data_IF_400076828393
#
_entry.id   IF_400076828393
#
_cell.length_a   1.000
_cell.length_b   1.000
_cell.length_c   1.000
_cell.angle_alpha   90.00
_cell.angle_beta   90.00
_cell.angle_gamma   90.00
#
_symmetry.space_group_name_H-M   'P 1'
#
loop_
_entity.id
_entity.type
_entity.pdbx_description
1 polymer ?
#
# COMPACT_ATOMS: atom_id res chain seq x y z
N UNK A 1 5.72 9.18 2.41
CA UNK A 1 5.45 7.52 4.42
C UNK A 1 5.67 7.00 3.45
N UNK A 2 4.44 6.77 2.65
CA UNK A 2 3.24 5.16 2.45
C UNK A 2 4.08 4.51 1.77
N UNK A 3 5.18 5.23 0.89
CA UNK A 3 5.92 4.27 0.36
C UNK A 3 7.33 3.86 0.83
N UNK A 4 7.10 3.66 1.75
CA UNK A 4 8.14 3.15 3.16
C UNK A 4 7.94 1.80 3.33
N UNK A 5 7.35 0.91 2.73
CA UNK A 5 6.94 -0.50 3.30
C UNK A 5 7.56 -1.47 2.75
N UNK A 6 8.84 -1.31 1.06
CA UNK A 6 9.57 -2.13 1.39
C UNK A 6 10.60 -2.20 1.77
N UNK A 7 10.97 -0.65 2.32
CA UNK A 7 12.35 -1.20 2.89
C UNK A 7 12.04 -1.19 4.57
N UNK A 8 11.10 -1.10 5.13
CA UNK A 8 10.47 -1.68 6.17
C UNK A 8 10.60 -3.03 5.88
N UNK A 9 10.13 -3.97 5.31
CA UNK A 9 9.71 -5.12 4.27
C UNK A 9 11.22 -5.99 4.69
N UNK A 10 12.03 -5.54 3.80
CA UNK A 10 13.45 -5.73 3.85
C UNK A 10 14.47 -5.85 5.62
N UNK A 11 14.00 -4.32 5.83
CA UNK A 11 14.28 -4.68 7.39
C UNK A 11 13.65 -5.59 8.68
N UNK A 12 12.51 -5.89 8.52
CA UNK A 12 11.80 -6.61 9.11
C UNK A 12 12.48 -8.48 8.81
N UNK A 13 12.32 -8.55 7.52
CA UNK A 13 12.80 -9.63 6.72
C UNK A 13 14.34 -10.04 7.65
N UNK A 14 15.01 -9.03 7.46
CA UNK A 14 16.49 -9.13 8.09
C UNK A 14 16.94 -9.82 9.32
N UNK A 15 15.69 -8.66 10.18
CA UNK A 15 15.81 -8.87 11.41
C UNK A 15 15.10 -9.65 12.22
N UNK A 16 13.48 -10.22 11.67
CA UNK A 16 12.98 -11.45 12.36
C UNK A 16 13.22 -12.89 11.78
N UNK A 17 13.76 -12.72 10.74
CA UNK A 17 13.50 -14.26 9.47
C UNK A 17 15.10 -14.45 9.90
N UNK A 18 16.14 -13.14 10.11
CA UNK A 18 17.64 -13.48 9.97
C UNK A 18 18.16 -13.93 8.89
N UNK A 19 17.24 -13.41 7.87
CA UNK A 19 17.61 -13.95 6.43
C UNK A 19 18.40 -12.52 5.74
N UNK A 20 19.29 -12.67 5.20
CA UNK A 20 20.17 -11.39 4.87
C UNK A 20 19.21 -11.43 3.02
N UNK A 21 18.61 -10.30 2.82
CA UNK A 21 18.24 -10.20 1.52
C UNK A 21 19.26 -10.10 0.39
N UNK A 22 19.36 -10.80 -0.26
CA UNK A 22 20.27 -10.34 -1.46
C UNK A 22 20.48 -9.04 -2.11
N UNK A 23 21.84 -8.86 -2.24
CA UNK A 23 22.49 -7.46 -2.21
C UNK A 23 21.14 -6.85 -3.66
N UNK A 24 21.34 -7.91 -4.23
CA UNK A 24 20.41 -7.52 -5.79
C UNK A 24 19.00 -6.57 -5.34
N UNK A 25 18.35 -7.67 -4.69
CA UNK A 25 17.29 -6.90 -4.12
C UNK A 25 17.06 -5.51 -2.96
N UNK A 26 18.19 -5.54 -2.15
CA UNK A 26 18.91 -4.20 -1.66
C UNK A 26 18.79 -3.00 -2.73
N UNK A 27 19.67 -3.58 -3.81
CA UNK A 27 19.95 -2.46 -4.30
C UNK A 27 18.27 -1.87 -5.42
N UNK A 28 17.51 -2.81 -5.43
CA UNK A 28 16.29 -2.54 -6.44
C UNK A 28 15.71 -1.85 -5.25
N UNK A 29 15.11 -2.43 -4.32
CA UNK A 29 14.29 -1.35 -3.62
C UNK A 29 14.99 -0.12 -3.06
N UNK A 30 16.46 0.03 -3.41
CA UNK A 30 17.14 1.34 -3.67
C UNK A 30 16.56 2.35 -4.52
N UNK A 31 16.92 1.76 -5.61
CA UNK A 31 16.89 2.23 -6.76
C UNK A 31 15.08 2.71 -6.71
N UNK A 32 14.26 1.75 -6.46
CA UNK A 32 12.68 1.77 -6.65
C UNK A 32 12.10 3.33 -5.67
N UNK A 33 12.97 3.41 -4.49
CA UNK A 33 12.46 4.33 -3.75
C UNK A 33 14.01 5.65 -4.26
N UNK A 34 14.77 5.69 -4.31
CA UNK A 34 14.86 6.78 -4.86
C UNK A 34 13.68 7.56 -6.31
N UNK A 35 13.76 6.56 -7.21
CA UNK A 35 12.06 6.75 -8.25
C UNK A 35 11.00 7.38 -7.40
N UNK A 36 10.80 6.60 -6.18
CA UNK A 36 9.27 7.24 -5.49
C UNK A 36 10.16 8.92 -4.86
N UNK A 37 10.74 8.91 -4.37
CA UNK A 37 11.45 10.20 -4.03
C UNK A 37 11.32 11.07 -4.83
N UNK A 38 12.06 11.22 -6.70
CA UNK A 38 11.42 11.49 -7.32
C UNK A 38 10.32 12.11 -7.81
N UNK A 39 9.54 11.12 -7.61
CA UNK A 39 8.41 11.21 -8.24
C UNK A 39 7.79 12.77 -7.41
N UNK A 40 7.61 11.92 -5.13
CA UNK A 40 7.25 12.76 -4.70
C UNK A 40 7.61 14.59 -4.75
N UNK A 41 8.85 14.22 -4.84
CA UNK A 41 9.32 15.67 -5.27
C UNK A 41 9.45 16.55 -6.17
N UNK A 42 8.80 15.77 -7.38
CA UNK A 42 8.50 16.27 -8.74
C UNK A 42 7.77 16.60 -8.83
N UNK A 43 6.28 15.79 -8.66
CA UNK A 43 5.12 16.30 -8.60
C UNK A 43 4.41 17.17 -8.05
N UNK A 44 3.70 18.04 -8.98
CA UNK A 44 2.91 19.37 -8.57
C UNK A 44 1.78 19.43 -7.05
N UNK A 45 2.24 17.92 -6.28
CA UNK A 45 0.93 17.57 -5.35
C UNK A 45 1.20 17.95 -4.56
N UNK A 46 1.94 19.33 -3.95
CA UNK A 46 1.31 20.08 -2.92
C UNK A 46 0.44 20.70 -2.80
N UNK A 47 -0.87 19.74 -2.56
CA UNK A 47 -1.96 20.40 -1.83
C UNK A 47 -1.70 20.40 -0.49
N UNK A 48 -1.64 21.93 -0.15
CA UNK A 48 -1.70 22.25 1.48
C UNK A 48 -2.56 21.72 1.99
N UNK A 49 -2.98 20.82 2.50
CA UNK A 49 -3.83 20.19 3.20
C UNK A 49 -3.48 20.79 4.84
N UNK A 50 -4.65 22.07 5.05
CA UNK A 50 -4.23 22.27 6.23
C UNK A 50 -4.19 21.34 7.32
N UNK A 51 -2.78 20.71 7.91
CA UNK A 51 -3.13 19.76 8.50
C UNK A 51 -2.78 20.04 9.99
N UNK A 52 -3.78 19.64 11.06
CA UNK A 52 -3.99 20.09 12.26
C UNK A 52 -3.24 19.42 13.08
N UNK A 53 -2.27 18.22 13.08
CA UNK A 53 -1.18 17.99 13.74
C UNK A 53 -0.78 17.03 12.95
N UNK A 54 0.99 17.47 12.17
CA UNK A 54 1.27 16.63 10.71
C UNK A 54 1.74 15.59 11.72
N UNK A 55 2.72 15.99 12.55
CA UNK A 55 3.73 15.18 13.67
C UNK A 55 2.91 13.90 14.00
N UNK A 56 1.93 14.01 14.88
CA UNK A 56 0.81 12.79 14.66
C UNK A 56 0.78 12.06 13.84
N UNK A 57 -0.07 12.45 12.33
CA UNK A 57 -0.21 11.84 11.12
C UNK A 57 0.83 11.50 10.60
N UNK A 58 2.07 11.82 10.84
CA UNK A 58 3.20 11.12 10.40
C UNK A 58 3.95 9.65 10.98
N UNK A 59 3.84 9.99 12.35
CA UNK A 59 3.61 8.44 13.37
C UNK A 59 3.16 7.76 13.16
N UNK A 60 1.49 7.90 12.65
CA UNK A 60 0.53 6.81 12.83
C UNK A 60 0.39 6.22 11.07
N UNK A 61 1.42 7.29 9.97
CA UNK A 61 1.63 6.43 8.95
C UNK A 61 2.58 5.80 8.72
N UNK A 62 3.89 5.70 9.66
CA UNK A 62 4.99 5.20 9.68
C UNK A 62 4.58 3.94 10.62
N UNK A 63 3.83 4.00 11.79
CA UNK A 63 3.64 2.60 12.42
C UNK A 63 2.69 1.55 11.00
N UNK A 64 1.18 1.99 10.57
CA UNK A 64 0.88 1.74 9.62
C UNK A 64 1.70 0.97 8.41
N UNK A 65 3.05 1.47 7.67
CA UNK A 65 3.56 0.74 7.03
C UNK A 65 4.42 -0.23 7.94
N UNK A 66 4.87 -0.33 8.87
CA UNK A 66 5.60 -0.96 9.86
C UNK A 66 4.62 -2.50 10.08
N UNK A 67 3.55 -1.80 10.17
CA UNK A 67 2.44 -3.04 10.33
C UNK A 67 2.17 -3.79 9.03
N UNK A 68 1.92 -3.25 8.37
CA UNK A 68 1.50 -3.62 6.73
C UNK A 68 3.49 -4.57 6.32
N UNK A 69 4.58 -4.23 6.95
CA UNK A 69 5.70 -5.13 6.62
C UNK A 69 5.70 -6.32 7.49
N UNK A 70 5.60 -6.01 8.81
CA UNK A 70 5.25 -7.42 9.74
C UNK A 70 3.79 -8.64 8.42
N UNK A 71 2.84 -7.87 8.31
CA UNK A 71 1.68 -8.39 8.00
C UNK A 71 2.60 -9.69 6.61
N UNK A 72 2.84 -8.96 6.09
CA UNK A 72 3.74 -9.42 4.72
C UNK A 72 5.18 -10.31 5.36
N UNK A 73 5.22 -10.43 6.10
CA UNK A 73 6.77 -11.36 6.38
C UNK A 73 6.52 -12.07 7.14
N UNK A 74 5.47 -11.40 8.22
CA UNK A 74 5.27 -12.82 9.27
C UNK A 74 4.03 -13.67 8.82
N UNK A 75 3.15 -13.14 8.45
CA UNK A 75 1.84 -14.26 7.64
C UNK A 75 2.36 -15.23 6.42
N UNK A 76 3.55 -14.99 5.89
CA UNK A 76 4.26 -15.66 4.96
C UNK A 76 3.96 -17.21 4.89
N UNK A 77 4.24 -18.00 5.97
CA UNK A 77 3.96 -19.55 6.70
C UNK A 77 2.55 -19.78 6.67
N UNK A 78 1.85 -18.83 7.06
CA UNK A 78 0.32 -18.93 7.71
C UNK A 78 -0.45 -18.98 5.92
N UNK A 79 0.02 -18.05 5.15
CA UNK A 79 -0.98 -18.16 4.21
C UNK A 79 -0.49 -19.49 3.47
N UNK A 80 0.94 -20.53 3.88
CA UNK A 80 0.76 -21.84 2.98
C UNK A 80 -0.18 -22.62 3.63
N UNK A 81 -0.24 -22.41 4.74
CA UNK A 81 -1.05 -23.38 5.77
C UNK A 81 -2.93 -23.44 5.68
N UNK A 82 -3.07 -21.86 4.95
CA UNK A 82 -4.51 -21.43 4.87
C UNK A 82 -4.99 -21.07 3.64
N UNK A 83 -6.54 -21.46 3.27
CA UNK A 83 -6.68 -20.42 2.05
C UNK A 83 -7.00 -19.04 2.18
N UNK A 84 -6.25 -18.10 0.88
CA UNK A 84 -7.01 -16.86 1.60
C UNK A 84 -8.38 -16.29 1.75
N UNK A 85 -9.32 -16.94 1.51
CA UNK A 85 -10.81 -17.11 1.81
C UNK A 85 -10.75 -17.01 3.40
N UNK A 86 -10.45 -18.16 4.48
CA UNK A 86 -9.99 -18.10 5.99
C UNK A 86 -9.72 -17.13 6.40
N UNK A 87 -7.91 -17.21 5.84
CA UNK A 87 -7.76 -15.85 6.43
C UNK A 87 -8.41 -14.65 6.38
N UNK A 88 -8.95 -13.93 5.42
CA UNK A 88 -9.31 -12.58 5.34
C UNK A 88 -10.53 -13.05 5.82
N UNK A 89 -11.34 -13.71 5.91
CA UNK A 89 -12.32 -14.09 6.80
C UNK A 89 -12.12 -13.82 8.57
N UNK A 90 -10.99 -14.09 8.66
CA UNK A 90 -10.56 -13.73 10.11
C UNK A 90 -10.15 -12.24 10.77
N UNK A 91 -8.96 -12.22 9.65
CA UNK A 91 -8.74 -10.45 9.77
C UNK A 91 -9.91 -9.73 9.34
N UNK A 92 -10.89 -10.04 8.89
CA UNK A 92 -12.18 -8.59 8.93
C UNK A 92 -12.66 -8.62 9.87
N UNK A 93 -13.27 -10.03 10.30
CA UNK A 93 -13.75 -10.34 11.82
C UNK A 93 -13.19 -9.66 13.36
N UNK A 94 -11.47 -10.34 13.35
CA UNK A 94 -11.16 -9.94 14.35
C UNK A 94 -11.05 -8.12 14.18
N UNK A 95 -10.86 -7.35 12.87
CA UNK A 95 -10.50 -6.12 12.64
C UNK A 95 -11.89 -5.34 12.75
N UNK A 96 -12.91 -6.03 12.28
CA UNK A 96 -14.13 -5.66 13.04
C UNK A 96 -14.38 -5.25 14.53
N UNK A 97 -14.01 -6.36 15.11
CA UNK A 97 -14.54 -6.47 16.78
C UNK A 97 -13.79 -5.58 17.37
N UNK A 98 -12.39 -5.29 17.35
CA UNK A 98 -11.46 -4.13 17.79
C UNK A 98 -11.92 -2.87 17.72
N UNK A 99 -12.01 -2.56 16.09
CA UNK A 99 -12.63 -1.42 15.39
C UNK A 99 -14.06 -0.70 15.89
N UNK A 100 -14.58 -1.66 16.40
CA UNK A 100 -16.33 -1.66 16.47
C UNK A 100 -16.28 -0.36 17.76
N UNK A 101 -15.84 -0.81 18.93
CA UNK A 101 -15.86 0.02 20.03
C UNK A 101 -15.60 1.86 19.29
N UNK A 102 -14.52 1.89 18.81
CA UNK A 102 -14.00 3.28 18.27
C UNK A 102 -14.63 4.24 17.23
N UNK A 103 -14.94 3.02 16.43
CA UNK A 103 -16.16 3.38 14.96
C UNK A 103 -17.75 3.41 15.31
N UNK A 104 -18.42 2.67 15.81
CA UNK A 104 -19.99 3.07 16.12
C UNK A 104 -20.23 4.28 16.85
N UNK A 105 -19.93 4.76 16.83
CA UNK A 105 -20.51 6.33 17.25
C UNK A 105 -20.07 7.27 16.38
N UNK A 106 -19.05 6.99 15.59
CA UNK A 106 -18.96 7.95 14.34
C UNK A 106 -20.20 7.36 12.81
N UNK A 107 -19.96 5.72 13.05
CA UNK A 107 -20.79 4.89 11.92
C UNK A 107 -22.55 5.65 12.46
N UNK A 108 -22.77 5.96 13.65
CA UNK A 108 -24.15 6.47 13.69
C UNK A 108 -24.49 7.86 13.69
N UNK A 109 -23.56 8.82 13.96
CA UNK A 109 -23.83 10.04 13.33
C UNK A 109 -23.84 10.23 12.40
N UNK A 110 -23.51 9.12 10.84
CA UNK A 110 -23.81 9.24 9.74
C UNK A 110 -25.28 9.67 9.28
N UNK A 111 -25.57 10.73 8.41
CA UNK A 111 -26.72 10.99 7.70
C UNK A 111 -27.12 9.80 6.65
N UNK A 112 -27.46 8.61 6.48
CA UNK A 112 -27.39 8.04 5.94
C UNK A 112 -28.50 8.06 4.61
N UNK A 113 -29.32 8.84 5.13
CA UNK A 113 -30.05 9.42 4.22
C UNK A 113 -30.19 10.27 3.33
N UNK A 114 -29.26 11.31 3.98
CA UNK A 114 -28.47 12.22 2.90
C UNK A 114 -27.69 12.05 1.80
N UNK A 115 -27.33 11.08 1.63
CA UNK A 115 -26.14 10.10 1.08
C UNK A 115 -26.39 10.36 -0.48
N UNK A 116 -26.32 11.16 -1.59
CA UNK A 116 -26.69 10.90 -3.02
C UNK A 116 -26.60 9.50 -3.64
N UNK A 117 -27.02 8.80 -4.84
CA UNK A 117 -26.59 7.68 -5.13
C UNK A 117 -24.99 7.47 -5.95
N UNK A 118 -24.64 8.66 -5.80
CA UNK A 118 -23.47 9.12 -6.51
C UNK A 118 -22.54 7.86 -5.47
N UNK A 119 -22.56 8.79 -3.95
CA UNK A 119 -22.12 8.92 -3.11
C UNK A 119 -21.85 6.77 -2.59
N UNK A 120 -23.28 6.65 -2.73
CA UNK A 120 -23.64 4.78 -2.74
C UNK A 120 -22.79 4.17 -3.23
N UNK A 121 -22.49 4.84 -4.70
CA UNK A 121 -21.94 4.12 -6.15
C UNK A 121 -20.29 3.73 -5.39
N UNK A 122 -19.49 5.05 -4.44
CA UNK A 122 -18.61 5.45 -4.63
C UNK A 122 -17.69 4.55 -3.59
N UNK A 123 -19.33 4.35 -2.39
CA UNK A 123 -19.24 3.76 -1.18
C UNK A 123 -18.64 2.28 -1.36
N UNK A 124 -19.55 1.98 -2.42
CA UNK A 124 -19.62 -0.18 -2.60
C UNK A 124 -18.93 -0.22 -3.66
N UNK A 125 -17.57 0.60 -4.54
CA UNK A 125 -16.91 0.81 -5.05
C UNK A 125 -15.40 0.43 -4.34
N UNK A 126 -15.52 1.21 -3.40
CA UNK A 126 -14.12 1.49 -1.96
C UNK A 126 -14.45 0.04 -1.25
N UNK A 127 -15.55 -0.27 -0.52
CA UNK A 127 -15.97 -1.85 0.17
C UNK A 127 -15.41 -2.97 -0.52
N UNK A 128 -16.36 -3.07 -2.37
CA UNK A 128 -15.88 -3.93 -2.70
C UNK A 128 -14.82 -4.44 -3.83
N UNK A 129 -14.30 -3.17 -4.40
CA UNK A 129 -12.83 -2.98 -5.02
C UNK A 129 -11.53 -2.66 -4.49
N UNK A 130 -11.93 -1.82 -3.45
CA UNK A 130 -10.72 -1.26 -2.72
C UNK A 130 -10.24 -2.45 -2.02
N UNK A 131 -11.20 -2.89 -0.79
CA UNK A 131 -11.03 -3.46 0.10
C UNK A 131 -10.92 -4.93 -0.19
N UNK A 132 -12.27 -5.32 -0.28
CA UNK A 132 -13.23 -6.61 -0.30
C UNK A 132 -11.94 -7.68 -1.40
N UNK A 133 -11.76 -7.10 -2.84
CA UNK A 133 -11.05 -7.62 -4.15
C UNK A 133 -9.32 -7.35 -3.86
N UNK A 134 -9.31 -6.50 -3.27
CA UNK A 134 -7.56 -6.30 -2.81
C UNK A 134 -7.18 -6.82 -1.92
N UNK A 135 -7.56 -7.31 -1.03
CA UNK A 135 -7.62 -8.25 0.07
C UNK A 135 -7.85 -9.71 0.17
N UNK A 136 -8.45 -9.65 -1.44
CA UNK A 136 -8.41 -10.92 -1.23
C UNK A 136 -7.72 -11.82 -2.35
N UNK A 137 -7.19 -10.70 -3.35
CA UNK A 137 -6.09 -11.38 -3.85
C UNK A 137 -4.70 -11.10 -3.66
N UNK A 138 -4.12 -10.37 -2.79
CA UNK A 138 -3.17 -9.78 -1.96
C UNK A 138 -2.09 -11.30 -1.31
N UNK A 139 -2.90 -12.52 -1.20
CA UNK A 139 -2.51 -13.52 -0.41
C UNK A 139 -2.19 -14.44 -1.68
N UNK A 140 -3.06 -14.32 -2.74
CA UNK A 140 -3.21 -15.12 -3.71
C UNK A 140 -1.32 -14.66 -4.25
N UNK A 141 -1.14 -13.71 -4.78
CA UNK A 141 0.17 -13.17 -5.02
C UNK A 141 1.11 -13.15 -3.79
N UNK A 142 1.04 -13.60 -2.64
CA UNK A 142 1.68 -13.99 -1.78
C UNK A 142 2.15 -15.36 -1.64
N UNK A 143 1.38 -15.98 -1.75
CA UNK A 143 2.05 -17.63 -1.90
C UNK A 143 2.95 -17.85 -2.82
N UNK A 144 3.50 -17.20 -4.13
CA UNK A 144 4.33 -17.09 -5.18
C UNK A 144 5.43 -16.41 -5.47
N UNK A 145 5.07 -15.39 -4.82
CA UNK A 145 5.93 -14.12 -4.71
C UNK A 145 6.52 -14.23 -3.23
N UNK A 146 8.12 -13.49 -3.32
CA UNK A 146 8.97 -13.48 -1.22
C UNK A 146 7.93 -11.68 -1.10
N UNK A 147 8.24 -11.79 -0.19
CA UNK A 147 6.95 -10.75 0.92
C UNK A 147 8.07 -8.96 0.29
N UNK A 148 9.18 -9.38 0.52
CA UNK A 148 9.90 -8.18 -0.32
C UNK A 148 9.27 -7.44 -1.91
N UNK A 149 9.39 -8.57 -2.72
CA UNK A 149 8.51 -8.37 -4.19
C UNK A 149 7.42 -7.71 -3.90
N UNK A 150 6.62 -8.34 -3.10
CA UNK A 150 5.00 -8.04 -2.82
C UNK A 150 5.07 -6.35 -2.33
N UNK A 151 5.96 -5.87 -1.98
CA UNK A 151 6.07 -5.03 -1.22
C UNK A 151 6.37 -4.07 -1.98
N UNK A 152 7.26 -4.16 -3.04
CA UNK A 152 7.68 -3.41 -4.77
C UNK A 152 6.59 -2.91 -5.14
N UNK A 153 5.58 -3.66 -5.23
CA UNK A 153 4.45 -3.17 -6.12
C UNK A 153 3.87 -2.01 -5.49
N UNK A 154 4.20 -1.66 -4.63
CA UNK A 154 3.26 -0.37 -4.05
C UNK A 154 3.96 0.91 -4.27
N UNK A 155 5.12 0.42 -5.07
CA UNK A 155 5.52 1.62 -5.82
C UNK A 155 4.84 2.06 -7.33
N UNK A 156 4.30 1.32 -7.34
CA UNK A 156 3.58 1.21 -8.68
C UNK A 156 2.47 2.20 -8.58
N UNK A 157 1.69 1.96 -6.88
CA UNK A 157 0.60 3.19 -6.81
C UNK A 157 0.43 4.22 -7.35
N UNK A 158 1.49 4.88 -7.22
CA UNK A 158 1.31 6.48 -7.79
C UNK A 158 1.51 6.47 -9.25
N UNK A 159 2.45 5.60 -10.16
CA UNK A 159 2.58 5.63 -10.90
C UNK A 159 1.02 5.15 -12.01
N UNK A 160 0.53 4.55 -11.59
CA UNK A 160 -1.12 3.75 -11.93
C UNK A 160 -1.63 5.06 -11.69
N UNK A 161 -1.97 5.69 -10.28
CA UNK A 161 -2.68 7.00 -9.91
C UNK A 161 -2.60 8.12 -11.25
N UNK A 162 -1.08 8.28 -11.39
CA UNK A 162 -1.38 9.12 -12.15
C UNK A 162 -1.33 9.09 -14.13
N UNK A 163 -1.17 7.86 -14.36
CA UNK A 163 -1.92 6.84 -15.51
C UNK A 163 -3.44 7.28 -15.60
N UNK A 164 -4.09 7.17 -14.62
CA UNK A 164 -5.41 7.20 -14.97
C UNK A 164 -6.12 8.72 -14.54
N UNK A 165 -4.97 9.66 -14.16
CA UNK A 165 -5.26 10.84 -14.01
C UNK A 165 -5.18 11.91 -15.32
N UNK A 166 -4.43 10.80 -16.31
CA UNK A 166 -3.83 11.48 -17.57
C UNK A 166 -5.15 11.10 -18.51
N UNK A 167 -5.39 9.94 -17.95
CA UNK A 167 -6.81 9.29 -19.20
C UNK A 167 -7.92 9.92 -18.66
N UNK A 168 -8.20 10.20 -17.54
CA UNK A 168 -9.29 11.00 -16.96
C UNK A 168 -9.46 12.60 -17.55
N UNK A 169 -7.95 13.08 -18.00
CA UNK A 169 -7.48 14.47 -18.70
C UNK A 169 -7.56 15.41 -17.23
N UNK A 170 -7.38 14.71 -16.11
CA UNK A 170 -7.41 15.74 -14.86
C UNK A 170 -5.71 15.74 -14.62
N UNK A 171 -4.56 15.35 -15.21
CA UNK A 171 -3.07 15.56 -15.08
C UNK A 171 -2.84 15.18 -16.03
N UNK A 172 -1.58 16.05 -16.18
CA UNK A 172 -0.55 16.27 -16.89
C UNK A 172 0.89 15.21 -16.65
N UNK A 173 1.75 14.68 -17.57
CA UNK A 173 2.69 14.07 -17.26
C UNK A 173 4.28 14.75 -17.21
N UNK A 174 4.66 15.14 -16.67
CA UNK A 174 5.78 16.07 -16.40
C UNK A 174 7.23 15.17 -16.78
N UNK A 175 8.45 15.17 -17.12
CA UNK A 175 9.67 14.59 -17.56
C UNK A 175 10.02 14.04 -16.26
N UNK A 176 10.10 14.92 -14.99
CA UNK A 176 10.21 14.07 -13.87
C UNK A 176 9.90 13.48 -13.43
N UNK A 177 8.48 13.50 -13.24
CA UNK A 177 7.46 11.53 -13.29
C UNK A 177 7.88 10.58 -13.95
N UNK A 178 7.95 11.26 -15.21
CA UNK A 178 8.26 10.20 -16.13
C UNK A 178 9.35 9.75 -16.25
N UNK A 179 10.70 10.04 -16.00
CA UNK A 179 11.95 9.53 -15.47
C UNK A 179 11.25 9.02 -14.18
N UNK A 180 10.85 9.27 -13.05
CA UNK A 180 10.92 8.59 -11.86
C UNK A 180 10.20 7.30 -12.11
N UNK A 181 8.83 7.48 -12.45
CA UNK A 181 8.37 6.23 -13.21
C UNK A 181 9.01 4.90 -13.72
N UNK A 182 10.31 5.80 -14.80
CA UNK A 182 11.24 4.63 -15.24
C UNK A 182 11.70 3.78 -14.28
N UNK A 183 12.70 4.56 -13.45
CA UNK A 183 13.54 3.89 -11.78
C UNK A 183 12.47 3.44 -11.02
N UNK A 184 11.27 3.62 -11.07
CA UNK A 184 10.79 2.58 -9.94
C UNK A 184 10.34 0.95 -10.71
N UNK A 185 9.78 1.02 -12.29
CA UNK A 185 9.99 0.10 -12.84
C UNK A 185 11.14 -0.99 -12.95
N UNK A 186 12.69 -0.03 -13.16
CA UNK A 186 13.86 -0.48 -13.40
C UNK A 186 14.03 -1.41 -11.50
N UNK A 187 13.59 -0.16 -10.73
CA UNK A 187 13.86 -0.73 -8.95
C UNK A 187 13.02 -2.23 -8.71
N UNK A 188 11.45 -2.16 -9.52
CA UNK A 188 10.67 -3.22 -9.18
C UNK A 188 11.18 -4.73 -10.53
N UNK A 189 11.31 -3.97 -11.40
CA UNK A 189 12.50 -5.28 -12.32
C UNK A 189 13.83 -5.85 -11.89
N UNK A 190 14.64 -5.15 -11.05
CA UNK A 190 15.54 -5.84 -10.45
C UNK A 190 15.51 -7.01 -9.32
N UNK A 191 14.47 -6.22 -8.50
CA UNK A 191 14.02 -6.98 -7.20
C UNK A 191 13.35 -8.58 -7.94
N UNK A 192 12.60 -8.40 -8.98
CA UNK A 192 11.61 -9.60 -9.67
C UNK A 192 12.83 -10.94 -10.19
N UNK A 193 14.40 -10.15 -10.58
CA UNK A 193 15.03 -11.25 -11.52
C UNK A 193 15.47 -12.39 -10.62
N UNK A 194 15.65 -11.82 -9.67
CA UNK A 194 15.92 -12.89 -8.39
C UNK A 194 15.08 -13.66 -7.74
#
# INVERSE_FOLDING_TARGET
ICSSTPILCVLVTAVLLHRWVGWLKGLGVAIGFGGMLLFVLGGDTAASVNMTNPALGNILCIAAQLCGALYLVMFTDILQKYTPFTLMKWMFLISAVILAPFTLADIAAVEWSALSGAMWAELAYIILCATFLAYFLLPFGQKHVAPTTVAMYNYLQPVVAVVFSIIAGLGTMNIVTAGATLLIIAGVYIVNKE
#
